data_IF_241662881971
#
_entry.id   IF_241662881971
#
_cell.length_a   1.000
_cell.length_b   1.000
_cell.length_c   1.000
_cell.angle_alpha   90.00
_cell.angle_beta   90.00
_cell.angle_gamma   90.00
#
_symmetry.space_group_name_H-M   'P 1'
#
loop_
_entity.id
_entity.type
_entity.pdbx_description
1 polymer ?
#
# COMPACT_ATOMS: atom_id res chain seq x y z
N UNK A 1 27.58 64.12 -26.34
CA UNK A 1 27.48 63.72 -24.59
C UNK A 1 26.06 62.98 -24.63
N UNK A 2 26.19 61.57 -24.58
CA UNK A 2 25.26 60.47 -24.60
C UNK A 2 24.92 60.51 -23.35
N UNK A 3 23.59 60.82 -23.29
CA UNK A 3 22.44 61.00 -22.25
C UNK A 3 22.26 59.59 -21.52
N UNK A 4 23.17 58.96 -20.60
CA UNK A 4 22.70 57.64 -19.79
C UNK A 4 21.18 58.02 -19.43
N UNK A 5 20.24 57.12 -20.02
CA UNK A 5 19.02 57.55 -19.68
C UNK A 5 18.95 56.43 -18.11
N UNK A 6 18.68 56.78 -17.28
CA UNK A 6 18.29 56.32 -15.94
C UNK A 6 17.27 55.31 -16.18
N UNK A 7 17.68 54.02 -15.78
CA UNK A 7 16.22 53.51 -15.70
C UNK A 7 15.78 53.49 -14.21
N UNK A 8 14.12 54.01 -14.44
CA UNK A 8 13.62 53.83 -13.71
C UNK A 8 13.24 52.18 -12.92
N UNK A 9 13.47 52.27 -11.40
CA UNK A 9 13.34 51.12 -10.77
C UNK A 9 11.80 50.66 -10.76
N UNK A 10 11.54 49.59 -10.51
CA UNK A 10 9.81 49.14 -10.48
C UNK A 10 9.43 50.13 -9.16
N UNK A 11 7.81 50.48 -9.04
CA UNK A 11 7.52 51.04 -7.89
C UNK A 11 6.78 49.97 -6.94
N UNK A 12 6.39 50.18 -5.87
CA UNK A 12 6.00 49.70 -4.98
C UNK A 12 4.69 48.86 -5.38
N UNK A 13 4.00 49.79 -5.94
CA UNK A 13 2.31 49.28 -6.64
C UNK A 13 2.60 48.24 -7.37
N UNK A 14 3.53 48.25 -8.57
CA UNK A 14 4.03 47.35 -9.87
C UNK A 14 4.21 45.78 -8.84
N UNK A 15 5.10 46.19 -8.10
CA UNK A 15 5.38 44.73 -7.18
C UNK A 15 4.53 44.30 -6.49
N UNK A 16 3.43 45.08 -5.80
CA UNK A 16 2.29 44.47 -5.55
C UNK A 16 1.14 43.49 -6.63
N UNK A 17 1.09 44.36 -7.56
CA UNK A 17 0.45 43.65 -8.87
C UNK A 17 1.27 42.24 -9.43
N UNK A 18 2.24 42.72 -9.47
CA UNK A 18 3.06 40.81 -9.94
C UNK A 18 3.67 40.29 -8.88
N UNK A 19 2.97 40.04 -7.54
CA UNK A 19 3.15 39.11 -6.26
C UNK A 19 1.91 38.78 -6.83
N UNK A 20 0.64 39.72 -7.23
CA UNK A 20 -0.39 39.26 -6.82
C UNK A 20 -0.61 38.18 -8.32
N UNK A 21 -0.62 38.64 -9.26
CA UNK A 21 -0.92 37.56 -10.58
C UNK A 21 -0.10 36.54 -10.48
N UNK A 22 1.35 36.47 -9.34
CA UNK A 22 2.14 35.07 -9.12
C UNK A 22 1.27 34.09 -8.47
N UNK A 23 0.72 34.66 -7.50
CA UNK A 23 -0.52 34.24 -6.30
C UNK A 23 -1.02 33.44 -6.90
N UNK A 24 -2.50 34.43 -7.84
CA UNK A 24 -3.46 33.48 -8.29
C UNK A 24 -2.80 32.76 -10.06
N UNK A 25 -1.53 32.93 -10.84
CA UNK A 25 -1.35 31.69 -10.88
C UNK A 25 -0.82 30.49 -10.52
N UNK A 26 -0.15 30.51 -9.69
CA UNK A 26 0.27 29.54 -8.52
C UNK A 26 -1.20 28.94 -7.59
N UNK A 27 -2.07 29.83 -7.19
CA UNK A 27 -2.83 29.35 -7.34
C UNK A 27 -3.98 28.03 -8.33
N UNK A 28 -3.65 28.27 -9.33
CA UNK A 28 -4.18 27.54 -10.72
C UNK A 28 -3.48 26.21 -10.70
N UNK A 29 -1.88 26.29 -10.44
CA UNK A 29 -1.35 25.28 -10.40
C UNK A 29 -1.59 23.93 -9.75
N UNK A 30 -2.44 23.26 -9.17
CA UNK A 30 -2.52 22.54 -7.71
C UNK A 30 -2.71 20.84 -9.00
N UNK A 31 -1.30 20.38 -8.63
CA UNK A 31 -1.29 19.16 -9.31
C UNK A 31 -2.31 17.96 -8.68
N UNK A 32 -3.44 17.23 -9.35
CA UNK A 32 -4.29 16.01 -9.52
C UNK A 32 -3.14 14.81 -8.48
N UNK A 33 -3.13 14.72 -6.97
CA UNK A 33 -2.39 13.57 -6.50
C UNK A 33 -3.59 12.42 -6.28
N UNK A 34 -2.53 11.22 -7.62
CA UNK A 34 -3.65 10.24 -7.49
C UNK A 34 -2.73 9.58 -6.10
N UNK A 35 -3.42 9.46 -4.77
CA UNK A 35 -3.28 8.34 -3.32
C UNK A 35 -4.11 6.83 -3.72
N UNK A 36 -4.17 6.46 -4.49
CA UNK A 36 -5.05 5.24 -4.69
C UNK A 36 -3.95 3.96 -4.76
N UNK A 37 -2.89 4.23 -5.40
CA UNK A 37 -1.60 3.23 -5.30
C UNK A 37 -1.19 3.59 -4.20
N UNK A 38 -0.89 4.94 -3.17
CA UNK A 38 -0.41 4.77 -1.92
C UNK A 38 -1.45 3.41 -0.79
N UNK A 39 -2.64 4.18 -0.66
CA UNK A 39 -3.45 2.92 0.10
C UNK A 39 -3.47 2.07 -0.38
N UNK A 40 -3.47 1.43 -1.52
CA UNK A 40 -3.15 -0.05 -2.04
C UNK A 40 -2.15 -0.68 -1.41
N UNK A 41 -0.84 0.48 -1.68
CA UNK A 41 0.62 -0.32 -0.98
C UNK A 41 0.19 -0.37 0.43
N UNK A 42 0.11 0.97 1.38
CA UNK A 42 -0.15 1.20 2.85
C UNK A 42 -1.13 -0.47 3.40
N UNK A 43 -2.21 -0.80 2.29
CA UNK A 43 -3.16 -2.42 3.07
C UNK A 43 -2.41 -3.46 2.61
N UNK A 44 -1.45 -3.66 1.65
CA UNK A 44 -0.18 -4.73 1.12
C UNK A 44 0.40 -4.73 2.20
N UNK A 45 1.19 -3.80 2.63
CA UNK A 45 2.49 -3.69 3.80
C UNK A 45 1.65 -4.16 5.12
N UNK A 46 0.51 -3.31 5.52
CA UNK A 46 -0.16 -3.93 7.05
C UNK A 46 -0.28 -5.61 6.78
N UNK A 47 -0.91 -6.23 5.57
CA UNK A 47 -1.06 -7.49 5.27
C UNK A 47 0.17 -8.62 5.36
N UNK A 48 1.14 -7.86 5.00
CA UNK A 48 2.52 -8.74 5.16
C UNK A 48 3.05 -8.61 6.27
N UNK A 49 2.70 -7.68 6.93
CA UNK A 49 3.42 -7.27 8.33
C UNK A 49 2.87 -7.91 9.14
N UNK A 50 1.48 -8.61 9.30
CA UNK A 50 0.55 -9.49 9.96
C UNK A 50 0.74 -10.84 9.87
N UNK A 51 1.25 -11.08 8.23
CA UNK A 51 1.68 -12.53 7.98
C UNK A 51 3.32 -12.86 8.50
N UNK A 52 4.01 -11.86 8.80
CA UNK A 52 5.00 -12.05 9.49
C UNK A 52 5.18 -12.06 10.87
N UNK A 53 4.02 -11.84 11.25
CA UNK A 53 3.62 -11.77 13.42
C UNK A 53 3.33 -13.18 13.14
N UNK A 54 2.32 -13.51 12.86
CA UNK A 54 1.73 -14.57 12.73
C UNK A 54 2.91 -15.71 12.95
N UNK A 55 4.30 -15.71 11.77
CA UNK A 55 5.30 -16.44 11.63
C UNK A 55 6.00 -16.30 12.71
N UNK A 56 6.08 -15.30 13.26
CA UNK A 56 7.45 -14.57 14.71
C UNK A 56 6.73 -15.04 15.84
N UNK A 57 5.77 -15.10 15.58
CA UNK A 57 4.77 -15.77 16.85
C UNK A 57 4.94 -17.04 17.50
N UNK A 58 4.67 -17.93 15.89
CA UNK A 58 4.76 -19.21 15.98
C UNK A 58 6.41 -19.69 16.57
N UNK A 59 7.63 -19.12 15.68
CA UNK A 59 8.83 -19.59 15.68
C UNK A 59 9.43 -19.06 17.18
N UNK A 60 8.57 -18.30 18.15
CA UNK A 60 9.36 -17.53 19.29
C UNK A 60 8.43 -18.43 20.66
N UNK A 61 7.12 -18.44 20.52
CA UNK A 61 6.24 -18.29 21.29
C UNK A 61 5.47 -19.85 21.43
N UNK A 62 5.29 -20.51 19.83
CA UNK A 62 4.74 -21.32 19.90
C UNK A 62 3.47 -21.33 19.49
N UNK A 63 2.51 -19.96 19.18
CA UNK A 63 1.37 -19.83 19.32
C UNK A 63 0.85 -20.65 17.62
N UNK A 64 -0.46 -21.44 18.36
CA UNK A 64 -0.75 -21.57 17.17
C UNK A 64 -1.90 -20.70 15.85
N UNK A 65 -1.34 -19.61 15.49
CA UNK A 65 -2.08 -18.82 15.01
C UNK A 65 -1.67 -19.11 13.09
N UNK A 66 -3.53 -18.90 12.55
CA UNK A 66 -3.50 -18.51 11.41
C UNK A 66 -4.17 -17.34 10.79
N UNK A 67 -4.18 -16.72 9.19
CA UNK A 67 -4.49 -16.04 8.75
C UNK A 67 -5.72 -16.48 7.90
N UNK A 68 -6.85 -16.51 8.12
CA UNK A 68 -7.57 -16.74 7.14
C UNK A 68 -8.41 -15.74 6.13
N UNK A 69 -7.95 -15.88 4.87
CA UNK A 69 -8.61 -14.83 3.80
C UNK A 69 -9.69 -15.27 3.19
N UNK A 70 -10.56 -14.00 3.32
CA UNK A 70 -11.94 -13.74 2.25
C UNK A 70 -11.75 -12.52 1.17
N UNK A 71 -12.77 -12.31 0.07
CA UNK A 71 -12.87 -11.77 -0.93
C UNK A 71 -12.41 -10.33 -0.07
N UNK A 72 -13.03 -9.50 0.74
CA UNK A 72 -13.44 -8.41 0.94
C UNK A 72 -12.33 -8.41 2.96
N UNK A 73 -11.80 -9.21 3.18
CA UNK A 73 -11.28 -9.15 4.55
C UNK A 73 -10.53 -10.35 4.82
N UNK A 74 -9.73 -10.36 5.88
CA UNK A 74 -8.91 -11.53 6.32
C UNK A 74 -8.84 -11.41 8.40
N UNK A 75 -8.84 -12.05 8.40
CA UNK A 75 -9.06 -12.67 10.03
C UNK A 75 -7.95 -13.24 10.64
N UNK A 76 -7.31 -12.99 11.27
CA UNK A 76 -6.42 -13.42 12.39
C UNK A 76 -6.81 -14.52 13.29
N UNK A 77 -6.88 -15.97 13.49
CA UNK A 77 -7.50 -16.82 14.22
C UNK A 77 -6.04 -17.76 15.15
N UNK A 78 -7.02 -17.63 16.43
CA UNK A 78 -6.08 -18.93 17.27
C UNK A 78 -7.15 -19.79 17.55
N UNK A 79 -6.95 -21.09 16.62
CA UNK A 79 -8.20 -21.81 16.76
C UNK A 79 -9.46 -20.94 16.16
N UNK A 80 -10.59 -21.09 16.82
CA UNK A 80 -12.00 -20.96 16.76
C UNK A 80 -11.90 -19.35 17.06
N UNK A 81 -10.78 -19.16 18.30
CA UNK A 81 -11.15 -17.55 18.71
C UNK A 81 -10.45 -16.43 17.25
N UNK A 82 -11.36 -15.30 17.28
CA UNK A 82 -10.75 -13.99 16.42
C UNK A 82 -10.26 -13.48 17.45
N UNK A 83 -8.59 -13.17 16.83
CA UNK A 83 -7.40 -12.10 17.81
C UNK A 83 -7.86 -10.49 16.73
N UNK A 84 -7.83 -10.71 15.37
CA UNK A 84 -8.06 -9.48 14.90
C UNK A 84 -8.81 -9.75 13.43
N UNK A 85 -9.66 -8.72 13.13
CA UNK A 85 -10.16 -8.68 11.67
C UNK A 85 -9.94 -7.97 10.87
N UNK A 86 -9.41 -7.68 9.73
CA UNK A 86 -9.38 -6.61 8.79
C UNK A 86 -9.82 -6.48 7.47
N UNK A 87 -11.51 -5.77 7.82
CA UNK A 87 -12.08 -5.07 6.40
C UNK A 87 -11.39 -4.39 5.94
N UNK A 88 -11.47 -4.87 4.11
CA UNK A 88 -10.88 -4.29 3.00
C UNK A 88 -12.33 -3.34 2.80
N UNK A 89 -11.78 -1.76 2.27
CA UNK A 89 -12.79 -1.28 1.29
C UNK A 89 -13.12 -1.69 0.35
N UNK A 90 -14.93 -1.37 -0.30
CA UNK A 90 -15.20 -1.80 -1.31
C UNK A 90 -14.73 -2.02 -2.86
N UNK A 91 -13.84 -0.37 -2.47
CA UNK A 91 -12.68 -0.25 -3.82
C UNK A 91 -11.76 -1.67 -4.14
N UNK A 92 -11.33 -2.49 -3.02
CA UNK A 92 -10.16 -3.22 -3.21
C UNK A 92 -10.67 -4.72 -2.53
N UNK A 93 -10.20 -5.57 -3.80
CA UNK A 93 -10.46 -7.12 -3.64
C UNK A 93 -9.20 -8.01 -3.28
N UNK A 94 -9.59 -9.03 -2.26
CA UNK A 94 -8.37 -9.97 -1.67
C UNK A 94 -8.56 -11.42 -2.43
N UNK A 95 -7.47 -11.61 -3.28
CA UNK A 95 -7.15 -12.93 -4.03
C UNK A 95 -6.11 -13.50 -3.74
N UNK A 96 -6.13 -14.94 -3.63
CA UNK A 96 -5.20 -16.06 -3.05
C UNK A 96 -5.16 -17.36 -3.72
N UNK A 97 -3.98 -17.84 -3.52
CA UNK A 97 -4.30 -19.46 -3.90
C UNK A 97 -3.34 -20.25 -2.64
N UNK A 98 -3.45 -20.36 -1.45
CA UNK A 98 -3.18 -20.75 -0.53
C UNK A 98 -4.30 -22.22 -0.30
N UNK A 99 -4.11 -23.07 0.40
CA UNK A 99 -5.09 -24.58 0.83
C UNK A 99 -5.95 -24.00 1.26
N UNK A 100 -6.90 -24.28 1.46
CA UNK A 100 -8.31 -23.91 2.33
C UNK A 100 -8.43 -22.47 2.34
N UNK A 101 -8.34 -21.78 1.73
CA UNK A 101 -7.76 -19.67 1.50
C UNK A 101 -7.07 -19.93 3.09
N UNK A 102 -6.32 -20.00 3.98
CA UNK A 102 -5.24 -19.63 4.78
C UNK A 102 -3.97 -20.25 5.12
N UNK A 103 -3.24 -19.14 5.33
CA UNK A 103 -1.76 -19.59 5.86
C UNK A 103 -1.87 -19.67 7.39
N UNK A 104 -0.84 -21.24 7.82
CA UNK A 104 -0.29 -20.75 9.16
C UNK A 104 1.10 -21.32 8.82
N UNK A 105 2.18 -21.47 10.22
CA UNK A 105 3.45 -21.45 10.16
C UNK A 105 3.70 -22.29 10.62
N UNK A 106 4.76 -23.02 10.46
CA UNK A 106 5.48 -24.10 11.75
C UNK A 106 6.85 -23.30 12.60
N UNK A 107 7.16 -24.01 13.56
CA UNK A 107 8.09 -23.85 14.14
C UNK A 107 9.49 -23.36 13.67
N UNK A 108 9.90 -23.82 12.05
CA UNK A 108 11.00 -23.67 11.48
C UNK A 108 11.00 -21.90 10.89
N UNK A 109 9.58 -21.44 10.47
CA UNK A 109 9.00 -20.52 10.08
C UNK A 109 8.75 -20.88 8.70
N UNK A 110 9.22 -22.41 8.31
CA UNK A 110 7.98 -22.72 7.19
C UNK A 110 6.83 -22.64 6.53
N UNK A 111 5.65 -22.09 6.08
CA UNK A 111 4.24 -22.50 5.75
C UNK A 111 3.49 -24.08 5.66
N UNK A 112 2.91 -24.33 6.69
CA UNK A 112 2.67 -25.80 7.48
C UNK A 112 1.45 -25.65 6.34
N UNK A 113 0.84 -24.57 5.99
CA UNK A 113 -0.32 -24.71 4.73
C UNK A 113 0.51 -24.40 3.49
N UNK A 114 0.96 -25.33 2.66
CA UNK A 114 1.61 -24.98 1.38
C UNK A 114 2.09 -23.53 1.20
N UNK A 115 3.00 -22.97 0.52
CA UNK A 115 3.15 -21.28 0.45
C UNK A 115 2.46 -20.95 -0.66
N UNK A 116 2.11 -19.77 -1.27
CA UNK A 116 1.06 -19.48 -1.93
C UNK A 116 1.35 -17.41 -2.27
N UNK A 117 0.40 -17.37 -3.30
CA UNK A 117 0.63 -15.73 -3.48
C UNK A 117 -0.84 -15.11 -2.93
N UNK A 118 -0.76 -13.88 -1.99
CA UNK A 118 -1.99 -13.42 -2.08
C UNK A 118 -1.84 -12.42 -3.32
N UNK A 119 -3.19 -11.30 -3.55
CA UNK A 119 -3.28 -10.44 -4.40
C UNK A 119 -4.03 -9.53 -4.24
N UNK A 120 -3.53 -8.48 -3.62
CA UNK A 120 -4.63 -6.90 -3.28
C UNK A 120 -4.69 -6.13 -4.39
N UNK A 121 -6.09 -6.12 -4.67
CA UNK A 121 -6.60 -5.46 -5.97
C UNK A 121 -7.38 -4.31 -6.37
N UNK A 122 -7.06 -3.51 -6.46
CA UNK A 122 -7.99 -2.13 -6.89
C UNK A 122 -8.84 -2.48 -7.75
N UNK A 123 -10.16 -2.43 -7.94
CA UNK A 123 -10.86 -2.18 -8.49
C UNK A 123 -11.18 -1.25 -9.47
N UNK A 124 -10.83 0.38 -9.08
CA UNK A 124 -11.24 1.34 -9.64
C UNK A 124 -10.25 1.42 -10.67
N UNK A 125 -8.91 1.45 -10.02
CA UNK A 125 -7.90 1.61 -11.25
C UNK A 125 -6.93 0.75 -12.17
N UNK A 126 -7.69 -1.03 -11.61
CA UNK A 126 -6.99 -1.63 -12.55
C UNK A 126 -5.66 -1.99 -11.47
N UNK A 127 -4.98 -1.80 -10.96
CA UNK A 127 -4.10 -1.88 -10.22
C UNK A 127 -3.77 -2.66 -8.83
N UNK A 128 -2.69 -3.37 -8.87
CA UNK A 128 -2.59 -4.90 -8.29
C UNK A 128 -1.31 -4.91 -7.85
N UNK A 129 -1.20 -5.67 -6.14
CA UNK A 129 -0.20 -5.92 -5.47
C UNK A 129 -0.09 -7.11 -5.13
N UNK A 130 1.08 -7.74 -4.59
CA UNK A 130 1.29 -9.28 -4.37
C UNK A 130 2.38 -9.52 -3.12
N UNK A 131 1.49 -10.34 -2.29
CA UNK A 131 2.42 -10.85 -1.70
C UNK A 131 2.58 -11.92 -1.35
N UNK A 132 3.77 -12.79 -1.67
CA UNK A 132 4.34 -14.25 -1.56
C UNK A 132 5.11 -14.62 -0.54
N UNK A 133 4.39 -15.90 0.02
CA UNK A 133 4.74 -16.63 1.42
C UNK A 133 5.49 -17.80 0.73
N UNK A 134 6.83 -17.85 0.68
CA UNK A 134 7.49 -18.99 -0.07
C UNK A 134 7.25 -20.12 0.15
N UNK A 135 7.17 -21.76 0.12
CA UNK A 135 6.63 -22.99 0.25
C UNK A 135 7.57 -23.38 1.07
N UNK A 136 9.07 -23.50 1.14
CA UNK A 136 10.09 -24.08 1.63
C UNK A 136 10.51 -23.30 3.17
N UNK A 137 10.80 -21.80 2.81
CA UNK A 137 11.09 -21.21 3.80
C UNK A 137 10.27 -20.05 4.57
N UNK A 138 9.52 -20.24 4.15
CA UNK A 138 8.15 -18.93 4.42
C UNK A 138 8.39 -17.56 4.03
N UNK A 139 9.77 -16.98 3.75
CA UNK A 139 10.05 -15.70 3.23
C UNK A 139 8.99 -15.26 2.45
N UNK A 140 8.42 -13.99 3.18
CA UNK A 140 7.48 -13.16 3.03
C UNK A 140 8.09 -12.06 2.12
N UNK A 141 7.90 -12.28 0.97
CA UNK A 141 8.11 -11.21 -0.15
C UNK A 141 6.73 -10.20 -0.63
N UNK A 142 7.12 -9.04 -0.81
CA UNK A 142 6.44 -8.20 -1.55
C UNK A 142 6.68 -7.34 -2.44
N UNK A 143 5.84 -7.46 -3.87
CA UNK A 143 6.49 -6.63 -4.89
C UNK A 143 6.02 -5.27 -4.62
N UNK A 144 6.58 -4.38 -5.09
CA UNK A 144 6.58 -3.21 -4.84
C UNK A 144 5.91 -2.35 -6.03
N UNK A 145 5.75 -3.09 -6.98
CA UNK A 145 5.21 -2.42 -8.05
C UNK A 145 3.75 -2.23 -8.47
N UNK A 146 3.48 -1.31 -8.92
CA UNK A 146 1.67 -1.45 -9.54
C UNK A 146 1.36 -1.78 -10.73
N UNK A 147 1.42 -3.00 -10.76
CA UNK A 147 1.02 -3.68 -11.98
C UNK A 147 -0.27 -3.02 -12.92
N UNK A 148 -0.58 -2.20 -14.04
CA UNK A 148 -1.50 -2.18 -14.64
C UNK A 148 -1.89 -3.36 -15.47
N UNK A 149 -3.53 -3.99 -15.09
CA UNK A 149 -3.51 -4.67 -16.19
C UNK A 149 -4.34 -3.64 -17.45
N UNK A 150 -2.94 -3.61 -18.62
CA UNK A 150 -3.51 -3.59 -19.82
C UNK A 150 -4.51 -4.43 -20.13
N UNK A 151 -6.08 -3.67 -20.76
CA UNK A 151 -6.68 -4.12 -21.60
C UNK A 151 -6.43 -4.04 -23.04
#
# INVERSE_FOLDING_TARGET
MKKIQGQKGLTIIELIVVIGILCLFASIALPKIDTSNYELLKISKSLRDDIRYIRYQKMTEGENLRILFQMTKYTILEGTRKIKEVKLNNKYSLYQNFADSQVAFSYSGAPSTSGGTITIFNNENKSYCQITVVPGTGRILLKNEFYNRHK
#
